data_IF_300403792321
#
_entry.id   IF_300403792321
#
_cell.length_a   1.000
_cell.length_b   1.000
_cell.length_c   1.000
_cell.angle_alpha   90.00
_cell.angle_beta   90.00
_cell.angle_gamma   90.00
#
_symmetry.space_group_name_H-M   'P 1'
#
loop_
_entity.id
_entity.type
_entity.pdbx_description
1 polymer ?
#
# COMPACT_ATOMS: atom_id res chain seq x y z
N UNK A 1 12.56 2.33 -13.68
CA UNK A 1 11.57 3.28 -13.32
C UNK A 1 11.62 3.28 -11.09
N UNK A 2 11.98 4.36 -11.01
CA UNK A 2 10.94 4.65 -9.79
C UNK A 2 9.87 5.60 -9.48
N UNK A 3 8.92 5.19 -8.61
CA UNK A 3 7.21 6.38 -8.65
C UNK A 3 7.98 6.37 -7.04
N UNK A 4 7.09 7.68 -6.37
CA UNK A 4 6.93 7.27 -5.40
C UNK A 4 5.23 8.32 -5.44
N UNK A 5 4.70 7.58 -3.99
CA UNK A 5 3.60 7.67 -3.98
C UNK A 5 2.98 8.16 -2.17
N UNK A 6 2.42 9.68 -2.37
CA UNK A 6 1.80 10.09 -0.98
C UNK A 6 0.67 10.01 -1.52
N UNK A 7 -0.44 9.44 -0.50
CA UNK A 7 -1.92 9.21 -0.62
C UNK A 7 -2.04 9.65 0.80
N UNK A 8 -2.48 10.96 0.56
CA UNK A 8 -3.55 11.02 1.88
C UNK A 8 -5.36 11.03 1.97
N UNK A 9 -5.84 9.84 2.56
CA UNK A 9 -7.15 10.63 2.65
C UNK A 9 -7.47 11.13 3.25
N UNK A 10 -7.80 12.33 2.46
CA UNK A 10 -8.76 13.39 3.23
C UNK A 10 -10.80 13.25 2.23
N UNK A 11 -11.33 12.42 2.64
CA UNK A 11 -12.18 12.31 2.39
C UNK A 11 -12.96 13.11 3.93
N UNK A 12 -13.25 14.36 3.89
CA UNK A 12 -13.48 15.00 5.18
C UNK A 12 -15.08 14.22 4.69
N UNK A 13 -15.84 13.58 5.43
CA UNK A 13 -17.29 13.45 5.51
C UNK A 13 -17.15 14.65 6.88
N UNK A 14 -17.73 15.56 6.20
CA UNK A 14 -18.91 16.73 6.66
C UNK A 14 -20.16 16.51 7.63
N UNK A 15 -19.71 15.90 8.42
CA UNK A 15 -21.40 15.53 9.05
C UNK A 15 -21.25 15.41 10.22
N UNK A 16 -21.16 16.16 11.02
CA UNK A 16 -21.65 16.63 12.53
C UNK A 16 -20.65 16.40 13.52
N UNK A 17 -20.21 17.21 14.54
CA UNK A 17 -19.90 17.72 15.67
C UNK A 17 -18.48 16.93 16.01
N UNK A 18 -17.48 17.40 16.21
CA UNK A 18 -16.62 17.48 17.28
C UNK A 18 -15.88 15.94 17.76
N UNK A 19 -15.51 15.29 17.06
CA UNK A 19 -13.86 14.30 17.36
C UNK A 19 -13.03 14.03 16.44
N UNK A 20 -12.00 14.17 17.39
CA UNK A 20 -10.96 13.51 16.38
C UNK A 20 -10.35 13.32 14.86
N UNK A 21 -9.48 13.79 14.53
CA UNK A 21 -9.10 13.70 13.53
C UNK A 21 -8.18 12.27 12.59
N UNK A 22 -9.12 11.97 12.38
CA UNK A 22 -8.95 10.27 11.52
C UNK A 22 -8.12 10.63 10.42
N UNK A 23 -7.15 11.25 10.66
CA UNK A 23 -6.37 11.68 9.04
C UNK A 23 -5.40 9.95 9.05
N UNK A 24 -5.91 9.30 7.81
CA UNK A 24 -4.82 8.26 6.99
C UNK A 24 -3.83 9.01 6.08
N UNK A 25 -2.38 8.45 6.93
CA UNK A 25 -1.85 9.32 5.92
C UNK A 25 -0.34 8.04 5.42
N UNK A 26 -0.73 7.85 4.12
CA UNK A 26 -0.09 6.27 3.42
C UNK A 26 0.80 7.19 2.62
N UNK A 27 2.55 6.89 2.57
CA UNK A 27 3.50 6.87 1.94
C UNK A 27 3.83 5.45 1.32
N UNK A 28 4.44 5.63 0.06
CA UNK A 28 4.07 4.42 -0.72
C UNK A 28 5.78 4.87 -1.75
N UNK A 29 6.60 3.57 -2.07
CA UNK A 29 7.62 3.71 -3.16
C UNK A 29 7.43 2.22 -3.41
N UNK A 30 7.07 2.72 -5.06
CA UNK A 30 7.07 1.31 -6.27
C UNK A 30 8.67 1.75 -6.90
N UNK A 31 9.84 0.31 -7.18
CA UNK A 31 10.74 0.68 -8.03
C UNK A 31 10.57 -0.43 -8.99
N UNK A 32 10.98 -0.62 -10.27
CA UNK A 32 10.59 -1.05 -11.44
C UNK A 32 12.47 -1.38 -12.02
N UNK A 33 13.17 -2.48 -11.57
CA UNK A 33 14.25 -2.08 -12.14
C UNK A 33 14.11 -2.81 -14.05
N UNK A 34 13.41 -3.64 -13.80
CA UNK A 34 13.57 -4.43 -15.42
C UNK A 34 11.46 -4.07 -15.22
N UNK A 35 11.07 -4.40 -16.67
CA UNK A 35 10.05 -4.75 -16.96
C UNK A 35 9.53 -5.66 -16.77
N UNK A 36 9.26 -6.78 -15.95
CA UNK A 36 9.25 -8.01 -15.86
C UNK A 36 8.98 -7.95 -14.34
N UNK A 37 10.02 -6.94 -13.27
CA UNK A 37 10.25 -7.10 -12.06
C UNK A 37 9.83 -5.44 -11.69
N UNK A 38 8.73 -5.53 -10.38
CA UNK A 38 8.53 -4.43 -9.49
C UNK A 38 8.65 -4.80 -7.82
N UNK A 39 8.60 -3.74 -7.43
CA UNK A 39 8.91 -4.21 -6.04
C UNK A 39 8.28 -2.79 -5.59
N UNK A 40 7.47 -3.00 -4.48
CA UNK A 40 6.59 -1.83 -3.41
C UNK A 40 6.88 -2.16 -2.25
N UNK A 41 7.14 -0.75 -1.63
CA UNK A 41 6.85 -1.04 -0.44
C UNK A 41 6.05 0.42 0.08
N UNK A 42 5.53 0.60 1.28
CA UNK A 42 4.83 1.54 1.89
C UNK A 42 4.54 1.48 3.31
N UNK A 43 4.12 2.66 3.90
CA UNK A 43 3.76 2.83 5.41
C UNK A 43 3.05 3.57 5.50
N UNK A 44 1.83 3.04 6.11
CA UNK A 44 1.05 3.68 6.28
C UNK A 44 0.71 4.16 8.16
N UNK A 45 0.53 5.19 8.54
CA UNK A 45 0.63 5.53 9.54
C UNK A 45 -1.07 6.73 9.94
N UNK A 46 -1.80 5.58 11.46
CA UNK A 46 -2.84 6.43 11.51
C UNK A 46 -2.38 7.54 13.04
N UNK A 47 -2.84 8.33 12.44
CA UNK A 47 -2.97 9.42 13.64
C UNK A 47 -4.34 9.58 14.43
N UNK A 48 -4.30 8.31 14.98
CA UNK A 48 -4.96 8.60 16.62
C UNK A 48 -3.94 8.00 17.37
N UNK A 49 -3.95 8.74 18.66
CA UNK A 49 -2.95 8.58 19.55
C UNK A 49 -3.68 6.89 20.53
N UNK A 50 -3.38 6.00 19.78
CA UNK A 50 -3.14 4.52 20.01
C UNK A 50 -2.50 3.95 18.92
N UNK A 51 -1.37 3.93 19.20
CA UNK A 51 -0.04 3.28 17.90
C UNK A 51 -0.82 1.90 17.40
N UNK A 52 -0.52 1.92 15.70
CA UNK A 52 -0.79 0.76 15.39
C UNK A 52 -0.07 1.37 13.50
N UNK A 53 1.06 1.64 13.54
CA UNK A 53 1.87 1.39 12.27
C UNK A 53 1.73 0.51 11.68
N UNK A 54 1.41 0.33 10.15
CA UNK A 54 1.05 -0.71 9.47
C UNK A 54 1.81 -0.34 8.42
N UNK A 55 3.16 -1.33 7.97
CA UNK A 55 4.00 -1.58 7.23
C UNK A 55 3.37 -2.12 5.72
N UNK A 56 3.35 -2.17 4.63
CA UNK A 56 3.19 -2.31 3.33
C UNK A 56 4.08 -3.06 2.37
N UNK A 57 4.11 -4.06 1.54
CA UNK A 57 5.42 -4.45 0.77
C UNK A 57 4.80 -5.23 0.02
N UNK A 58 5.79 -5.25 -1.12
CA UNK A 58 4.74 -6.04 -2.52
C UNK A 58 6.07 -6.04 -3.70
N UNK A 59 5.81 -7.35 -4.01
CA UNK A 59 6.40 -7.86 -5.38
C UNK A 59 5.73 -8.15 -6.05
N UNK A 60 6.29 -7.44 -8.07
CA UNK A 60 5.48 -8.25 -8.93
C UNK A 60 6.42 -8.60 -10.11
N UNK A 61 6.15 -9.73 -10.79
CA UNK A 61 6.88 -10.41 -12.07
C UNK A 61 5.91 -10.42 -12.61
N UNK A 62 6.26 -9.98 -13.85
CA UNK A 62 5.54 -9.91 -15.08
C UNK A 62 6.56 -10.49 -16.23
N UNK A 63 6.78 -11.63 -16.51
CA UNK A 63 7.44 -11.83 -17.40
C UNK A 63 6.66 -11.95 -18.72
N UNK A 64 7.51 -11.50 -19.79
CA UNK A 64 7.21 -11.13 -21.13
C UNK A 64 5.69 -10.34 -21.23
N UNK A 65 5.24 -9.42 -20.54
CA UNK A 65 4.02 -8.32 -20.03
C UNK A 65 2.96 -9.16 -20.51
N UNK A 66 2.80 -10.68 -20.25
CA UNK A 66 1.71 -10.94 -20.35
C UNK A 66 1.27 -11.78 -19.29
N UNK A 67 1.92 -12.22 -18.61
CA UNK A 67 1.62 -12.55 -17.33
C UNK A 67 1.81 -11.92 -16.07
N UNK A 68 1.38 -11.49 -14.98
CA UNK A 68 1.82 -10.83 -13.92
C UNK A 68 1.03 -11.38 -12.75
N UNK A 69 2.14 -11.42 -12.01
CA UNK A 69 2.31 -12.38 -10.64
C UNK A 69 2.62 -11.30 -9.79
N UNK A 70 1.69 -10.52 -8.90
CA UNK A 70 1.52 -9.58 -8.02
C UNK A 70 1.16 -9.86 -6.33
N UNK A 71 2.66 -10.10 -5.47
CA UNK A 71 2.58 -10.51 -4.07
C UNK A 71 2.06 -9.16 -3.30
N UNK A 72 1.85 -9.43 -2.30
CA UNK A 72 1.62 -8.20 -1.25
C UNK A 72 1.46 -8.57 0.12
N UNK A 73 1.77 -8.30 0.84
CA UNK A 73 2.27 -8.58 1.96
C UNK A 73 1.65 -6.91 3.04
N UNK A 74 1.03 -6.62 4.25
CA UNK A 74 0.44 -6.26 5.13
C UNK A 74 1.10 -6.67 6.31
N UNK A 75 1.71 -6.11 7.70
CA UNK A 75 2.23 -6.15 8.36
C UNK A 75 2.00 -4.71 9.56
N UNK A 76 1.04 -4.59 10.87
CA UNK A 76 1.00 -3.61 11.62
C UNK A 76 1.30 -4.80 13.14
N UNK A 77 1.68 -3.37 13.71
CA UNK A 77 1.89 -3.69 15.34
C UNK A 77 0.83 -4.85 16.47
N UNK A 78 -0.63 -4.12 16.18
CA UNK A 78 -1.86 -5.14 16.60
C UNK A 78 -2.40 -6.29 15.80
N UNK A 79 -1.45 -7.35 16.05
CA UNK A 79 -1.97 -8.64 14.99
C UNK A 79 -2.30 -8.63 14.00
N UNK A 80 -2.31 -7.40 12.98
CA UNK A 80 -2.74 -6.89 11.62
C UNK A 80 -2.03 -7.65 10.94
N UNK A 81 -1.92 -8.96 10.65
CA UNK A 81 -1.18 -9.47 9.27
C UNK A 81 -1.54 -9.39 8.17
N UNK A 82 -1.74 -9.21 6.87
CA UNK A 82 -2.28 -9.64 5.68
C UNK A 82 -1.37 -10.27 4.24
N UNK A 83 -1.83 -10.82 3.45
CA UNK A 83 -0.87 -11.59 2.26
C UNK A 83 -1.67 -11.54 1.51
N UNK A 84 -1.45 -11.79 0.23
CA UNK A 84 -2.24 -11.31 -0.57
C UNK A 84 -1.11 -11.40 -2.10
N UNK A 85 -2.07 -12.03 -3.29
CA UNK A 85 -1.29 -12.68 -4.25
C UNK A 85 -2.40 -12.50 -5.34
N UNK A 86 -1.81 -11.48 -6.83
CA UNK A 86 -2.35 -11.40 -7.81
C UNK A 86 -2.49 -11.94 -9.08
N UNK A 87 -3.00 -12.74 -9.68
CA UNK A 87 -2.39 -12.83 -11.23
C UNK A 87 -3.23 -12.96 -12.07
N UNK A 88 -2.72 -12.14 -13.34
CA UNK A 88 -3.13 -11.25 -14.65
C UNK A 88 -2.37 -11.42 -15.82
N UNK A 89 -4.05 -12.57 -16.11
CA UNK A 89 -3.03 -12.84 -17.48
C UNK A 89 -3.58 -11.87 -19.08
N UNK A 90 -2.69 -11.20 -19.70
CA UNK A 90 -3.49 -10.80 -20.78
C UNK A 90 -3.02 -11.35 -22.41
N UNK A 91 -4.46 -11.90 -23.10
CA UNK A 91 -4.13 -12.33 -24.02
C UNK A 91 -4.41 -11.31 -25.77
#
# INVERSE_FOLDING_TARGET
>A
MLTVSADGDLTETKGFKSEDNSQYVGVGTEVRPLSWLAARVGYRADVKNNDSNVFTGGLGFAPFNRVHLDLMGLYGEDETWGAGAQLTMTF
#
